data_IF_158608190742
#
_entry.id   IF_158608190742
#
_cell.length_a   1.000
_cell.length_b   1.000
_cell.length_c   1.000
_cell.angle_alpha   90.00
_cell.angle_beta   90.00
_cell.angle_gamma   90.00
#
_symmetry.space_group_name_H-M   'P 1'
#
loop_
_entity.id
_entity.type
_entity.pdbx_description
1 polymer ?
#
# COMPACT_ATOMS: atom_id res chain seq x y z
N UNK A 1 10.17 6.80 -8.23
CA UNK A 1 11.16 5.98 -7.84
C UNK A 1 12.85 6.63 -7.62
N UNK A 2 13.13 6.23 -6.47
CA UNK A 2 15.13 6.41 -6.15
C UNK A 2 16.04 6.05 -7.37
N UNK A 3 17.09 6.54 -7.49
CA UNK A 3 18.32 5.98 -8.30
C UNK A 3 18.40 4.46 -7.90
N UNK A 4 18.19 3.86 -8.98
CA UNK A 4 18.68 1.97 -8.70
C UNK A 4 17.57 1.43 -7.97
N UNK A 5 16.35 1.85 -7.95
CA UNK A 5 15.13 0.90 -7.53
C UNK A 5 14.68 0.95 -8.90
N UNK A 6 13.79 -0.96 -8.44
CA UNK A 6 13.29 -1.47 -9.37
C UNK A 6 11.61 -1.96 -8.96
N UNK A 7 11.04 -1.67 -9.87
CA UNK A 7 9.73 -2.24 -10.08
C UNK A 7 9.58 -3.93 -10.52
N UNK A 8 9.25 -4.94 -9.85
CA UNK A 8 9.26 -6.08 -10.70
C UNK A 8 7.83 -6.73 -10.73
N UNK A 9 6.98 -7.72 -11.04
CA UNK A 9 6.28 -8.35 -10.64
C UNK A 9 6.84 -9.93 -10.46
N UNK A 10 5.48 -10.41 -9.53
CA UNK A 10 5.62 -12.06 -9.53
C UNK A 10 3.95 -12.90 -9.02
N UNK A 11 4.04 -14.34 -9.18
CA UNK A 11 2.63 -14.21 -9.55
C UNK A 11 1.82 -14.49 -10.70
N UNK A 12 2.15 -14.30 -11.70
CA UNK A 12 1.60 -14.16 -12.84
C UNK A 12 1.47 -15.25 -13.44
N UNK A 13 0.27 -15.55 -13.70
CA UNK A 13 0.01 -16.72 -15.37
C UNK A 13 0.68 -16.21 -16.38
N UNK A 14 0.95 -17.04 -17.64
CA UNK A 14 1.26 -16.89 -19.07
C UNK A 14 0.65 -15.77 -20.03
N UNK A 15 -1.34 -15.70 -19.66
CA UNK A 15 -2.17 -15.29 -20.23
C UNK A 15 -2.53 -13.45 -19.95
N UNK A 16 -1.58 -13.58 -18.44
CA UNK A 16 -2.11 -12.16 -17.90
C UNK A 16 -1.28 -11.22 -18.85
N UNK A 17 -1.79 -9.74 -18.52
CA UNK A 17 -1.47 -8.69 -19.10
C UNK A 17 0.07 -8.09 -18.22
N UNK A 18 0.85 -6.87 -19.08
CA UNK A 18 1.85 -7.00 -18.21
C UNK A 18 1.49 -5.80 -17.18
N UNK A 19 2.47 -6.24 -16.40
CA UNK A 19 2.04 -5.35 -14.57
C UNK A 19 2.39 -3.57 -15.11
N UNK A 20 1.58 -3.06 -14.64
CA UNK A 20 1.53 -1.66 -15.22
C UNK A 20 1.51 -0.90 -13.87
N UNK A 21 2.45 0.20 -13.63
CA UNK A 21 2.73 1.64 -12.87
C UNK A 21 1.68 2.69 -13.33
N UNK A 22 1.03 3.35 -12.66
CA UNK A 22 0.27 4.95 -13.55
C UNK A 22 0.14 5.78 -12.38
N UNK A 23 -0.47 6.91 -13.19
CA UNK A 23 -1.20 7.87 -12.62
C UNK A 23 -2.30 8.45 -13.45
N UNK A 24 -3.40 8.61 -12.51
CA UNK A 24 -4.39 9.41 -13.08
C UNK A 24 -3.58 10.95 -13.25
N UNK A 25 -2.98 11.39 -13.10
CA UNK A 25 -2.62 12.82 -13.38
C UNK A 25 -2.25 13.04 -15.16
N UNK A 26 -2.49 13.78 -15.65
CA UNK A 26 -1.64 14.75 -16.83
C UNK A 26 -0.70 15.69 -16.76
N UNK A 27 -0.22 15.56 -15.47
CA UNK A 27 0.67 16.99 -15.16
C UNK A 27 1.77 16.73 -15.54
N UNK A 28 3.00 17.59 -15.78
CA UNK A 28 4.45 17.37 -16.30
C UNK A 28 4.96 16.66 -14.57
N UNK A 29 5.75 16.09 -15.06
CA UNK A 29 6.44 15.15 -13.94
C UNK A 29 5.89 14.15 -12.60
N UNK A 30 4.54 14.05 -13.12
CA UNK A 30 3.85 13.30 -12.22
C UNK A 30 4.22 11.59 -12.01
N UNK A 31 5.31 11.39 -12.77
CA UNK A 31 5.99 9.85 -12.67
C UNK A 31 7.34 9.99 -12.73
N UNK A 32 8.18 10.01 -11.93
CA UNK A 32 9.51 10.45 -11.71
C UNK A 32 10.60 9.47 -11.79
N UNK A 33 10.79 8.70 -12.10
CA UNK A 33 12.01 8.13 -12.68
C UNK A 33 13.50 8.23 -12.75
N UNK A 34 14.51 7.74 -11.92
CA UNK A 34 15.39 8.06 -11.53
C UNK A 34 16.85 7.39 -12.18
N UNK A 35 17.79 7.55 -12.43
CA UNK A 35 18.98 6.63 -12.91
C UNK A 35 19.11 5.31 -12.51
N UNK A 36 18.93 4.69 -13.01
CA UNK A 36 19.74 3.10 -13.18
C UNK A 36 18.21 2.85 -12.40
N UNK A 37 17.24 3.06 -12.67
CA UNK A 37 15.89 2.45 -12.01
C UNK A 37 15.39 1.34 -13.02
N UNK A 38 14.61 0.79 -12.38
CA UNK A 38 13.58 -0.23 -13.70
C UNK A 38 12.71 -0.37 -13.43
N UNK A 39 11.38 -0.49 -14.45
CA UNK A 39 10.17 -0.89 -14.49
C UNK A 39 9.99 -2.10 -15.17
N UNK A 40 9.90 -3.09 -15.04
CA UNK A 40 9.31 -4.59 -15.39
C UNK A 40 8.27 -4.88 -15.79
N UNK A 41 7.79 -3.72 -16.73
CA UNK A 41 6.63 -3.75 -16.88
C UNK A 41 6.20 -2.33 -17.48
N UNK A 42 4.72 -2.02 -17.92
CA UNK A 42 4.23 -0.75 -18.66
C UNK A 42 4.09 0.38 -17.57
N UNK A 43 3.79 1.54 -18.22
CA UNK A 43 3.77 2.64 -17.56
C UNK A 43 2.35 3.71 -18.31
N UNK A 44 1.45 3.86 -17.08
CA UNK A 44 0.33 4.43 -17.79
C UNK A 44 0.43 6.16 -17.27
N UNK A 45 -0.06 7.07 -18.16
CA UNK A 45 -0.58 8.19 -17.91
C UNK A 45 -1.56 8.55 -17.52
N UNK A 46 -2.29 9.83 -17.30
CA UNK A 46 -3.34 10.31 -17.05
C UNK A 46 -3.85 10.67 -18.15
N UNK A 47 -5.71 10.82 -18.31
CA UNK A 47 -6.14 10.68 -19.60
C UNK A 47 -5.63 11.95 -20.17
N UNK A 48 -5.39 11.91 -21.37
CA UNK A 48 -5.41 13.18 -22.41
C UNK A 48 -3.53 13.89 -21.73
N UNK A 49 -2.73 12.79 -21.41
CA UNK A 49 -1.49 13.38 -21.02
C UNK A 49 -0.88 12.96 -22.10
N UNK A 50 0.47 13.57 -22.30
CA UNK A 50 1.62 12.93 -23.10
C UNK A 50 2.61 12.03 -22.35
N UNK A 51 2.59 10.74 -22.30
CA UNK A 51 4.08 10.25 -21.41
C UNK A 51 5.29 10.97 -21.38
N UNK A 52 5.38 11.60 -22.82
CA UNK A 52 6.96 12.14 -22.97
C UNK A 52 6.85 13.23 -21.95
N UNK A 53 6.13 13.92 -21.51
CA UNK A 53 5.67 15.36 -20.62
C UNK A 53 5.84 14.89 -18.78
N UNK A 54 4.51 13.93 -19.40
CA UNK A 54 4.13 13.22 -17.73
C UNK A 54 5.12 12.37 -17.20
N UNK A 55 6.14 11.75 -17.64
CA UNK A 55 7.11 10.52 -17.06
C UNK A 55 8.73 11.68 -17.58
N UNK A 56 9.12 11.79 -16.21
CA UNK A 56 10.67 12.31 -15.67
C UNK A 56 11.64 11.24 -15.53
N UNK A 57 11.90 10.89 -17.17
CA UNK A 57 12.99 9.75 -16.97
C UNK A 57 14.44 9.76 -17.22
N UNK A 58 14.85 10.19 -15.78
CA UNK A 58 15.91 10.82 -15.80
C UNK A 58 17.48 9.08 -16.17
N UNK A 59 17.22 8.46 -16.71
CA UNK A 59 18.15 7.40 -17.28
C UNK A 59 17.58 5.80 -16.21
N UNK A 60 16.50 5.43 -16.16
CA UNK A 60 15.58 4.67 -15.99
C UNK A 60 15.18 3.68 -17.30
N UNK A 61 15.13 2.13 -17.31
CA UNK A 61 14.76 1.22 -17.80
C UNK A 61 13.30 0.98 -17.47
N UNK A 62 12.70 1.31 -18.83
CA UNK A 62 11.16 1.01 -18.63
C UNK A 62 10.95 -0.44 -19.51
N UNK A 63 10.72 -1.48 -19.65
CA UNK A 63 10.58 -2.63 -20.29
C UNK A 63 9.14 -3.10 -20.95
N UNK A 64 8.00 -2.33 -20.84
CA UNK A 64 6.95 -2.36 -21.37
C UNK A 64 6.52 -1.05 -21.74
N UNK A 65 5.50 -0.75 -22.64
CA UNK A 65 5.04 0.23 -22.91
C UNK A 65 4.74 1.30 -22.28
N UNK A 66 4.85 2.91 -22.72
CA UNK A 66 4.60 4.14 -21.76
C UNK A 66 3.40 4.52 -22.79
N UNK A 67 2.27 4.46 -22.35
CA UNK A 67 0.85 4.81 -22.83
C UNK A 67 -0.37 6.15 -21.49
N UNK A 68 -1.20 6.59 -22.63
CA UNK A 68 -2.00 7.00 -21.85
C UNK A 68 -3.52 6.42 -21.41
N UNK A 69 -3.70 6.39 -20.74
CA UNK A 69 -5.14 6.22 -20.39
C UNK A 69 -6.22 6.97 -21.29
N UNK A 70 -7.14 5.79 -21.45
CA UNK A 70 -8.48 6.18 -22.29
C UNK A 70 -9.63 6.86 -21.44
N UNK A 71 -9.66 6.20 -20.49
CA UNK A 71 -10.97 7.19 -19.42
C UNK A 71 -10.00 7.05 -18.07
N UNK A 72 -10.45 8.16 -17.18
CA UNK A 72 -10.01 8.03 -15.79
C UNK A 72 -10.52 7.19 -14.90
N UNK A 73 -9.37 6.81 -13.98
CA UNK A 73 -9.98 5.50 -13.30
C UNK A 73 -9.97 6.19 -11.69
N UNK A 74 -11.31 6.27 -11.38
CA UNK A 74 -12.63 6.49 -10.22
C UNK A 74 -12.02 5.36 -9.31
N UNK A 75 -11.04 6.26 -8.04
CA UNK A 75 -10.79 5.61 -6.82
C UNK A 75 -11.60 6.00 -5.38
N UNK A 76 -12.78 4.92 -5.72
CA UNK A 76 -13.67 5.33 -4.36
C UNK A 76 -13.70 5.29 -3.11
N UNK A 77 -13.98 6.13 -2.34
CA UNK A 77 -13.54 6.08 -0.97
C UNK A 77 -14.19 4.85 -0.12
N UNK A 78 -13.65 4.34 0.91
CA UNK A 78 -13.45 3.39 1.74
C UNK A 78 -14.33 3.36 2.86
N UNK A 79 -15.61 2.85 3.08
CA UNK A 79 -16.23 2.77 4.37
C UNK A 79 -16.04 1.61 5.21
N UNK A 80 -16.39 2.12 6.40
CA UNK A 80 -16.13 0.89 7.18
C UNK A 80 -17.40 -0.25 7.07
N UNK A 81 -16.74 -1.37 7.53
CA UNK A 81 -18.04 -1.79 7.76
C UNK A 81 -19.44 -1.98 8.92
N UNK A 82 -20.66 -1.82 8.57
CA UNK A 82 -21.59 -1.34 9.99
C UNK A 82 -21.37 -1.98 11.28
N UNK A 83 -20.69 -3.59 11.16
CA UNK A 83 -20.35 -4.11 11.96
C UNK A 83 -19.62 -3.99 13.06
N UNK A 84 -18.84 -3.50 12.20
CA UNK A 84 -17.09 -2.76 13.14
C UNK A 84 -17.46 -1.43 12.97
N UNK A 85 -18.29 -0.60 12.72
CA UNK A 85 -18.44 1.20 13.07
C UNK A 85 -19.23 1.44 14.57
N UNK A 86 -19.76 -0.01 14.48
CA UNK A 86 -21.00 0.00 15.96
C UNK A 86 -20.55 -0.15 17.00
N UNK A 87 -19.45 -1.05 16.62
CA UNK A 87 -18.62 -1.23 18.44
C UNK A 87 -17.89 -0.28 18.94
N UNK A 88 -18.25 -0.08 20.54
CA UNK A 88 -17.60 0.55 20.93
C UNK A 88 -16.42 0.76 20.92
N UNK A 89 -15.37 2.22 21.12
CA UNK A 89 -13.80 1.73 20.93
C UNK A 89 -13.44 1.61 22.60
N UNK A 90 -12.42 0.61 21.96
CA UNK A 90 -12.08 0.19 23.40
C UNK A 90 -10.60 1.25 23.84
N UNK A 91 -10.61 2.47 22.99
CA UNK A 91 -9.68 3.20 23.94
C UNK A 91 -8.21 3.44 22.95
N UNK A 92 -6.81 3.60 23.39
CA UNK A 92 -5.67 3.56 23.18
C UNK A 92 -5.05 1.90 23.04
N UNK A 93 -4.46 1.81 22.54
CA UNK A 93 -3.40 0.77 22.14
C UNK A 93 -2.07 1.71 22.75
N UNK A 94 -1.25 1.11 23.65
CA UNK A 94 -0.10 2.41 23.97
C UNK A 94 0.94 1.25 25.12
N UNK A 95 0.95 0.06 24.63
CA UNK A 95 1.39 -1.09 25.40
C UNK A 95 1.43 -2.23 24.49
N UNK A 96 2.08 -2.90 24.88
CA UNK A 96 2.49 -4.44 24.48
C UNK A 96 1.26 -4.94 24.66
N UNK A 97 0.67 -5.54 23.47
CA UNK A 97 -0.83 -6.72 23.78
C UNK A 97 -0.90 -7.21 22.28
N UNK A 98 -1.82 -8.42 22.57
CA UNK A 98 -1.95 -9.48 21.86
C UNK A 98 -3.93 -9.31 21.48
N UNK A 99 -4.12 -9.15 19.77
CA UNK A 99 -5.41 -8.88 19.18
C UNK A 99 -5.57 -10.09 18.78
N UNK A 100 -6.62 -10.74 19.35
CA UNK A 100 -7.14 -11.96 18.49
C UNK A 100 -9.06 -11.76 17.59
N UNK A 101 -8.92 -10.86 17.72
CA UNK A 101 -10.34 -10.69 17.77
C UNK A 101 -10.86 -9.10 17.00
N UNK A 102 -11.64 -9.03 15.98
CA UNK A 102 -11.54 -8.08 15.43
C UNK A 102 -12.42 -6.84 16.35
N UNK A 103 -12.29 -5.26 16.22
CA UNK A 103 -11.91 -4.62 17.22
C UNK A 103 -12.13 -2.64 16.53
N UNK A 104 -12.55 -1.89 17.27
CA UNK A 104 -12.48 -0.45 17.13
C UNK A 104 -11.54 -0.24 18.05
N UNK A 105 -10.76 0.93 18.06
CA UNK A 105 -9.69 1.44 18.92
C UNK A 105 -9.88 3.08 18.66
N UNK A 106 -9.50 4.05 19.68
CA UNK A 106 -9.43 5.16 19.39
C UNK A 106 -8.49 5.45 18.24
N UNK A 107 -6.98 4.99 18.82
CA UNK A 107 -5.74 4.90 18.21
C UNK A 107 -4.58 4.07 18.91
N UNK A 108 -3.92 3.79 18.37
CA UNK A 108 -2.51 3.12 18.45
C UNK A 108 -1.25 3.80 18.29
N UNK A 109 -0.45 4.14 19.88
CA UNK A 109 0.75 5.31 20.07
C UNK A 109 1.65 4.17 20.95
N UNK A 110 2.26 3.62 20.70
CA UNK A 110 3.26 2.58 20.90
C UNK A 110 4.65 3.19 20.96
N UNK A 111 5.34 3.45 22.43
CA UNK A 111 6.52 3.61 22.84
C UNK A 111 7.36 2.70 22.39
N UNK A 112 8.72 3.10 22.04
CA UNK A 112 9.96 2.25 21.60
C UNK A 112 9.68 0.82 21.97
N UNK A 113 10.13 -0.02 20.81
CA UNK A 113 10.11 -1.52 21.21
C UNK A 113 9.14 -1.86 21.38
N UNK A 114 7.98 -1.59 21.58
CA UNK A 114 6.16 -2.15 21.79
C UNK A 114 6.11 -3.10 20.48
N UNK A 115 5.21 -4.01 21.11
CA UNK A 115 4.63 -5.09 19.65
C UNK A 115 3.46 -5.18 20.20
N UNK A 116 2.56 -4.84 19.00
CA UNK A 116 0.90 -5.36 18.81
C UNK A 116 0.71 -6.90 18.48
N UNK A 117 0.60 -7.65 18.51
CA UNK A 117 0.64 -9.01 17.89
C UNK A 117 -0.98 -8.92 17.74
N UNK A 118 -1.17 -9.33 16.04
CA UNK A 118 -1.96 -10.21 15.89
C UNK A 118 -2.51 -11.36 15.23
N UNK A 119 -3.09 -12.08 16.20
CA UNK A 119 -3.16 -13.74 16.40
C UNK A 119 -4.44 -14.63 16.27
N UNK A 120 -4.68 -14.30 14.60
CA UNK A 120 -6.51 -14.41 14.18
C UNK A 120 -6.46 -13.87 13.18
N UNK A 121 -7.95 -14.24 12.72
CA UNK A 121 -8.19 -13.04 11.60
C UNK A 121 -8.90 -11.92 11.51
N UNK A 122 -8.32 -10.57 11.86
CA UNK A 122 -8.64 -9.80 12.66
C UNK A 122 -9.00 -8.50 11.55
N UNK A 123 -10.17 -7.85 11.72
CA UNK A 123 -10.59 -6.42 11.10
C UNK A 123 -10.04 -5.22 12.57
N UNK A 124 -9.44 -4.38 12.23
CA UNK A 124 -9.21 -3.49 12.95
C UNK A 124 -10.02 -2.33 12.56
N UNK A 125 -10.32 -1.28 13.22
CA UNK A 125 -11.10 -0.28 13.09
C UNK A 125 -10.42 0.97 13.90
N UNK A 126 -9.32 2.12 13.64
CA UNK A 126 -8.43 2.90 14.41
C UNK A 126 -9.24 4.22 14.08
N UNK A 127 -9.96 5.05 14.87
CA UNK A 127 -10.51 6.03 14.31
C UNK A 127 -9.60 7.40 14.04
N UNK A 128 -8.25 7.63 14.83
CA UNK A 128 -7.28 8.31 14.36
C UNK A 128 -6.00 7.40 14.19
N UNK A 129 -5.14 7.95 14.35
CA UNK A 129 -3.67 7.64 14.36
C UNK A 129 -3.13 6.44 14.62
N UNK A 130 -2.18 6.08 13.96
CA UNK A 130 -1.07 5.01 14.46
C UNK A 130 0.33 5.56 14.24
N UNK A 131 0.92 5.61 15.66
CA UNK A 131 2.02 5.72 15.67
C UNK A 131 2.50 4.89 16.41
N UNK A 132 3.86 4.69 15.43
CA UNK A 132 4.81 3.45 15.82
C UNK A 132 6.32 3.78 16.47
N UNK A 133 6.56 4.13 18.09
CA UNK A 133 7.70 4.38 18.22
C UNK A 133 9.00 3.70 17.62
N UNK A 134 10.41 3.90 17.84
CA UNK A 134 11.61 3.09 17.18
C UNK A 134 11.24 1.95 17.59
N UNK A 135 11.65 0.67 16.38
CA UNK A 135 11.40 -0.47 16.63
C UNK A 135 10.01 -1.27 17.20
N UNK A 136 9.11 -0.18 17.63
CA UNK A 136 8.07 -1.03 17.69
C UNK A 136 7.30 -1.62 16.58
N UNK A 137 6.35 -2.72 16.61
CA UNK A 137 5.92 -3.46 15.73
C UNK A 137 4.20 -3.33 15.68
N UNK A 138 3.32 -4.01 14.33
CA UNK A 138 2.44 -4.48 14.69
C UNK A 138 2.58 -5.49 14.06
N UNK A 139 2.48 -6.66 14.16
CA UNK A 139 3.16 -7.97 14.19
C UNK A 139 1.65 -8.96 13.47
N UNK A 140 1.40 -9.76 12.49
CA UNK A 140 0.82 -10.64 12.18
C UNK A 140 1.91 -11.57 12.03
N UNK A 141 1.37 -12.77 12.84
CA UNK A 141 1.54 -14.00 12.74
C UNK A 141 1.52 -15.08 11.77
N UNK A 142 2.16 -15.78 12.14
CA UNK A 142 1.93 -17.05 10.88
C UNK A 142 0.43 -17.60 10.96
N UNK A 143 -0.37 -17.72 9.98
CA UNK A 143 -1.41 -18.22 10.42
C UNK A 143 -3.02 -17.58 10.63
N UNK A 144 -2.58 -16.01 10.66
CA UNK A 144 -3.10 -14.76 10.95
C UNK A 144 -3.23 -13.68 10.03
N UNK A 145 -4.13 -13.12 9.89
CA UNK A 145 -4.67 -11.90 9.22
C UNK A 145 -4.87 -10.74 9.29
N UNK A 146 -4.74 -9.93 8.71
CA UNK A 146 -5.18 -8.22 9.29
C UNK A 146 -5.90 -7.54 7.91
N UNK A 147 -6.96 -7.00 8.48
CA UNK A 147 -7.25 -5.79 7.14
C UNK A 147 -7.31 -4.69 8.41
N UNK A 148 -6.71 -3.55 8.13
CA UNK A 148 -7.08 -2.22 8.87
C UNK A 148 -7.77 -1.29 8.21
N UNK A 149 -8.91 -0.52 8.88
CA UNK A 149 -9.47 0.53 8.56
C UNK A 149 -9.12 1.68 9.35
N UNK A 150 -8.19 2.36 8.44
CA UNK A 150 -7.76 3.63 9.28
C UNK A 150 -8.27 5.01 9.03
N UNK A 151 -8.86 6.15 9.91
CA UNK A 151 -9.31 6.96 10.19
C UNK A 151 -8.46 8.22 9.80
N UNK A 152 -7.42 7.88 11.21
CA UNK A 152 -5.84 9.07 10.98
C UNK A 152 -4.59 8.93 10.39
N UNK A 153 -3.74 8.91 10.27
CA UNK A 153 -2.27 9.14 9.70
C UNK A 153 -1.82 7.79 10.66
N UNK A 154 -1.10 7.46 9.25
CA UNK A 154 0.28 6.66 9.74
C UNK A 154 1.29 7.38 10.52
N UNK A 155 2.19 7.34 11.41
CA UNK A 155 3.99 7.03 11.29
C UNK A 155 4.67 6.17 12.31
N UNK A 156 5.46 5.68 11.27
CA UNK A 156 6.57 4.60 11.91
C UNK A 156 7.86 5.49 12.23
N UNK A 157 8.17 5.43 13.48
CA UNK A 157 9.48 5.91 13.76
C UNK A 157 10.52 4.89 12.98
N UNK A 158 12.17 5.10 13.51
CA UNK A 158 13.43 4.46 12.90
C UNK A 158 13.30 2.69 13.16
N UNK A 159 13.26 2.01 12.24
CA UNK A 159 13.11 0.64 12.40
C UNK A 159 11.24 0.56 12.68
N UNK A 160 10.70 0.76 13.12
CA UNK A 160 9.50 0.55 13.27
C UNK A 160 8.72 -0.27 12.24
N UNK A 161 8.10 -1.65 12.19
CA UNK A 161 7.10 -1.97 11.23
C UNK A 161 5.95 -2.80 11.46
N UNK A 162 4.85 -2.53 10.32
CA UNK A 162 4.10 -3.52 10.01
C UNK A 162 4.67 -4.71 9.51
N UNK A 163 4.59 -5.67 10.57
CA UNK A 163 5.71 -7.06 10.53
C UNK A 163 4.46 -7.97 9.72
N UNK A 164 4.52 -8.38 8.76
CA UNK A 164 3.27 -9.63 8.49
C UNK A 164 4.43 -10.70 8.04
N UNK A 165 4.19 -11.65 9.47
CA UNK A 165 5.83 -12.72 8.99
C UNK A 165 4.82 -13.80 8.39
N UNK A 166 3.74 -14.05 7.89
CA UNK A 166 2.97 -14.85 6.70
C UNK A 166 3.80 -14.34 5.74
N UNK A 167 4.32 -13.60 5.19
CA UNK A 167 4.96 -13.47 3.90
C UNK A 167 4.06 -13.54 3.04
N UNK A 168 2.39 -13.25 3.19
CA UNK A 168 2.28 -13.39 2.02
C UNK A 168 1.22 -11.94 1.80
N UNK A 169 1.09 -11.09 0.82
CA UNK A 169 0.63 -9.74 0.78
C UNK A 169 -0.89 -9.97 0.87
N UNK A 170 -1.29 -10.90 0.84
CA UNK A 170 -2.86 -11.10 0.97
C UNK A 170 -3.38 -11.17 2.14
N UNK A 171 -2.52 -11.88 3.19
CA UNK A 171 -2.69 -11.46 4.65
C UNK A 171 -2.75 -10.45 5.70
N UNK A 172 -2.75 -9.11 4.89
CA UNK A 172 -2.35 -7.77 4.77
C UNK A 172 -3.00 -6.74 4.15
N UNK A 173 -3.81 -6.42 4.76
CA UNK A 173 -4.66 -4.93 3.66
C UNK A 173 -5.38 -4.06 4.63
N UNK A 174 -4.80 -2.60 4.08
CA UNK A 174 -4.84 -1.42 5.17
C UNK A 174 -5.35 -0.41 4.03
N UNK A 175 -6.41 -0.17 4.23
CA UNK A 175 -7.46 1.00 3.72
C UNK A 175 -7.26 1.80 4.47
N UNK A 176 -6.82 3.56 3.84
CA UNK A 176 -7.24 4.91 4.81
C UNK A 176 -8.42 5.45 4.25
N UNK A 177 -9.21 5.74 4.74
CA UNK A 177 -10.53 6.47 5.17
C UNK A 177 -10.41 7.64 4.70
N UNK A 178 -11.41 8.42 4.30
CA UNK A 178 -11.21 9.70 3.78
C UNK A 178 -10.27 10.81 4.61
N UNK A 179 -10.32 10.41 5.81
CA UNK A 179 -9.43 11.17 6.66
C UNK A 179 -7.93 10.47 6.72
N UNK A 180 -8.16 9.85 6.17
CA UNK A 180 -6.47 9.47 6.13
C UNK A 180 -5.52 10.54 5.08
N UNK A 181 -4.75 11.05 5.37
CA UNK A 181 -4.11 11.98 4.11
C UNK A 181 -2.47 11.62 4.23
N UNK A 182 -1.99 10.84 5.73
CA UNK A 182 -0.65 10.36 5.29
C UNK A 182 -0.08 9.23 5.84
N UNK A 183 0.62 8.33 5.20
CA UNK A 183 0.87 7.60 5.18
C UNK A 183 2.38 7.09 5.84
N UNK A 184 3.59 7.19 6.72
CA UNK A 184 4.77 7.40 6.85
C UNK A 184 5.46 5.90 7.29
N UNK A 185 6.20 5.24 6.20
CA UNK A 185 6.55 4.06 6.78
C UNK A 185 7.76 3.78 6.90
N UNK A 186 8.53 4.10 7.95
CA UNK A 186 10.54 3.86 8.36
C UNK A 186 10.57 2.34 8.75
N UNK A 187 9.95 1.38 8.37
CA UNK A 187 10.75 0.48 8.30
C UNK A 187 11.94 -0.81 8.66
N UNK A 188 12.25 -0.76 9.18
CA UNK A 188 13.69 -1.68 9.64
C UNK A 188 13.45 -3.55 8.40
N UNK A 189 12.73 -3.73 8.38
CA UNK A 189 12.04 -5.42 7.43
C UNK A 189 11.21 -4.71 6.07
N UNK A 190 11.12 -6.05 5.38
CA UNK A 190 10.31 -6.08 3.92
C UNK A 190 9.27 -5.81 4.51
N UNK A 191 8.23 -5.22 3.53
CA UNK A 191 7.05 -5.41 3.73
C UNK A 191 5.84 -5.90 2.93
N UNK A 192 5.01 -6.88 3.30
CA UNK A 192 4.48 -8.05 2.86
C UNK A 192 2.73 -7.39 2.62
N UNK A 193 1.91 -6.81 1.70
CA UNK A 193 0.38 -6.39 2.10
C UNK A 193 0.42 -5.70 1.08
N UNK A 194 -1.16 -4.81 1.05
CA UNK A 194 -1.96 -3.92 0.44
C UNK A 194 -2.24 -2.91 0.90
N UNK A 195 -1.75 -1.43 0.12
CA UNK A 195 -2.40 -0.75 0.97
C UNK A 195 -3.48 0.31 -0.19
N UNK A 196 -4.57 0.35 0.34
CA UNK A 196 -5.63 1.35 -0.47
C UNK A 196 -6.02 2.66 -0.12
N UNK A 197 -5.36 4.01 0.05
CA UNK A 197 -5.06 5.34 0.50
C UNK A 197 -5.50 5.97 -0.11
N UNK A 198 -6.98 6.87 -1.14
CA UNK A 198 -6.74 7.29 -2.11
C UNK A 198 -6.81 8.55 -1.78
N UNK A 199 -6.64 9.02 -0.72
CA UNK A 199 -6.30 10.47 0.22
C UNK A 199 -4.79 10.46 0.58
N UNK A 200 -4.24 9.85 0.70
CA UNK A 200 -2.66 9.96 1.35
C UNK A 200 -2.12 9.62 0.61
N UNK A 201 -0.62 11.04 1.03
CA UNK A 201 0.76 10.23 0.88
C UNK A 201 1.43 9.09 1.30
N UNK A 202 1.50 8.54 0.29
CA UNK A 202 2.13 7.03 1.02
C UNK A 202 3.88 7.12 0.95
N UNK A 203 4.81 7.31 2.39
CA UNK A 203 6.08 7.48 2.17
C UNK A 203 6.67 5.97 2.25
N UNK A 204 7.33 5.30 1.66
CA UNK A 204 8.40 4.21 1.80
C UNK A 204 9.95 4.35 2.21
N UNK A 205 10.34 4.90 3.49
CA UNK A 205 11.69 5.08 3.93
C UNK A 205 12.47 4.14 4.41
N UNK A 206 11.57 2.83 3.90
CA UNK A 206 12.40 1.67 3.84
C UNK A 206 13.46 1.27 3.69
N UNK A 207 14.86 0.49 3.72
CA UNK A 207 15.89 0.23 2.63
C UNK A 207 15.85 -1.64 2.10
N UNK A 208 13.99 -1.74 2.47
CA UNK A 208 13.86 -3.01 2.34
C UNK A 208 12.60 -3.43 1.23
N UNK A 209 12.71 -4.26 0.77
CA UNK A 209 11.58 -4.49 -0.39
C UNK A 209 10.67 -4.51 0.08
N UNK A 210 9.48 -4.21 -1.17
CA UNK A 210 7.66 -4.07 -0.78
C UNK A 210 7.66 -4.99 -1.54
N UNK A 211 5.86 -5.80 -1.24
CA UNK A 211 5.20 -7.48 -1.93
C UNK A 211 3.87 -6.68 -1.97
N UNK A 212 3.43 -6.85 -2.53
CA UNK A 212 1.90 -6.13 -2.81
C UNK A 212 1.43 -5.25 -3.51
N UNK A 213 0.48 -4.31 -3.47
CA UNK A 213 -0.11 -3.30 -4.13
C UNK A 213 -0.42 -2.09 -3.36
N UNK A 214 0.17 -1.54 -4.07
CA UNK A 214 -0.48 0.46 -3.29
C UNK A 214 -1.51 1.43 -4.43
N UNK A 215 -2.00 1.63 -4.03
CA UNK A 215 -3.33 3.13 -4.61
C UNK A 215 -3.16 4.26 -3.62
N UNK A 216 -2.65 5.30 -4.04
CA UNK A 216 -2.30 6.29 -2.58
C UNK A 216 -2.75 7.41 -3.80
N UNK A 217 -3.24 8.70 -3.33
CA UNK A 217 -2.74 9.87 -3.58
C UNK A 217 -1.68 9.96 -4.17
N UNK A 218 -0.60 9.93 -3.45
CA UNK A 218 0.99 10.10 -4.03
C UNK A 218 1.75 8.48 -3.58
N UNK A 219 2.71 7.93 -4.10
CA UNK A 219 3.83 6.95 -3.68
C UNK A 219 5.21 7.74 -3.49
N UNK A 220 6.06 7.69 -3.09
CA UNK A 220 7.30 7.62 -2.64
C UNK A 220 7.70 6.78 -2.20
N UNK A 221 9.27 6.16 -2.89
CA UNK A 221 9.93 5.26 -2.12
C UNK A 221 11.63 6.05 -2.09
N UNK A 222 11.69 6.59 -1.28
CA UNK A 222 13.15 6.97 -0.77
C UNK A 222 14.25 6.15 -0.80
N UNK A 223 14.95 5.09 -0.73
CA UNK A 223 15.52 4.06 -0.98
C UNK A 223 15.61 3.21 -2.17
N UNK A 224 17.06 2.92 -2.47
CA UNK A 224 17.04 2.22 -3.67
C UNK A 224 16.99 0.14 -3.19
N UNK A 225 15.36 0.41 -2.40
CA UNK A 225 14.44 -1.16 -2.81
C UNK A 225 14.16 -1.65 -3.88
N UNK A 226 13.60 -2.40 -4.12
CA UNK A 226 12.35 -3.20 -5.17
C UNK A 226 11.32 -3.35 -4.37
N UNK A 227 10.16 -2.80 -5.49
CA UNK A 227 8.39 -2.83 -5.24
C UNK A 227 8.27 -4.05 -6.08
N UNK A 228 7.49 -5.28 -5.36
CA UNK A 228 7.29 -6.48 -6.39
C UNK A 228 5.89 -6.32 -5.82
N UNK A 229 5.05 -6.35 -7.19
CA UNK A 229 3.62 -6.27 -8.02
C UNK A 229 3.36 -7.93 -7.44
N UNK A 230 2.67 -8.28 -6.61
CA UNK A 230 1.65 -9.54 -6.26
C UNK A 230 0.74 -9.76 -7.82
N UNK A 231 0.30 -10.13 -8.42
CA UNK A 231 -0.28 -10.28 -9.19
C UNK A 231 -1.46 -11.57 -8.65
N UNK A 232 -1.57 -11.98 -7.63
CA UNK A 232 -2.36 -12.65 -6.87
C UNK A 232 -3.20 -11.88 -6.12
N UNK A 233 -3.13 -10.37 -5.97
CA UNK A 233 -4.41 -9.65 -5.29
C UNK A 233 -5.18 -9.16 -6.37
N UNK A 234 -5.09 -9.15 -7.75
CA UNK A 234 -5.90 -9.11 -8.79
C UNK A 234 -7.22 -10.02 -8.04
N UNK A 235 -7.30 -11.35 -7.60
CA UNK A 235 -8.51 -12.30 -7.35
C UNK A 235 -8.61 -12.41 -6.29
N UNK A 236 -8.51 -11.55 -5.30
CA UNK A 236 -8.83 -11.48 -3.90
C UNK A 236 -10.01 -11.11 -3.69
N UNK A 237 -10.98 -12.14 -3.94
CA UNK A 237 -12.39 -11.79 -3.71
C UNK A 237 -12.89 -10.85 -3.14
N UNK A 238 -14.10 -10.75 -4.63
CA UNK A 238 -15.18 -10.11 -5.34
C UNK A 238 -16.26 -10.15 -3.90
N UNK A 239 -16.11 -10.82 -3.00
CA UNK A 239 -16.96 -10.91 -1.96
C UNK A 239 -16.80 -9.66 -0.85
N UNK A 240 -15.87 -9.31 -1.15
CA UNK A 240 -15.30 -7.59 0.15
C UNK A 240 -16.15 -6.67 -0.71
N UNK A 241 -17.16 -5.56 -0.61
CA UNK A 241 -18.14 -5.00 -1.79
C UNK A 241 -16.89 -3.61 -1.79
N UNK A 242 -15.64 -3.46 -1.94
CA UNK A 242 -14.53 -2.57 -2.33
C UNK A 242 -13.45 -2.92 -2.56
N UNK A 243 -13.72 -4.15 -3.27
CA UNK A 243 -12.08 -4.29 -4.22
C UNK A 243 -12.38 -4.58 -5.26
N UNK A 244 -12.89 -3.45 -6.47
CA UNK A 244 -13.25 -3.64 -7.74
C UNK A 244 -11.79 -3.39 -8.77
N UNK A 245 -10.94 -4.16 -8.88
CA UNK A 245 -9.62 -3.76 -9.79
C UNK A 245 -10.28 -4.35 -11.11
N UNK A 246 -10.74 -3.04 -11.92
CA UNK A 246 -11.26 -3.15 -13.22
C UNK A 246 -9.89 -3.03 -14.30
N UNK A 247 -10.01 -3.91 -14.70
CA UNK A 247 -8.87 -4.30 -15.63
C UNK A 247 -9.74 -3.79 -17.46
N UNK A 248 -9.44 -2.37 -17.60
CA UNK A 248 -10.21 -2.02 -18.43
C UNK A 248 -9.42 -1.38 -19.37
N UNK A 249 -8.60 -2.38 -20.31
CA UNK A 249 -8.62 -2.70 -21.89
C UNK A 249 -7.80 -3.83 -22.48
N UNK A 250 -8.18 -4.36 -23.35
CA UNK A 250 -7.76 -5.56 -24.97
C UNK A 250 -8.28 -4.21 -25.70
N UNK A 251 -7.07 -4.07 -26.48
CA UNK A 251 -6.85 -3.88 -27.97
C UNK A 251 -6.35 -4.71 -28.68
N UNK A 252 -6.93 -5.52 -29.86
CA UNK A 252 -6.01 -6.24 -31.28
C UNK A 252 -5.09 -5.66 -31.89
#
# INVERSE_FOLDING_TARGET
>A
MKSGGTVDWYNFDADDCSMQIGTNSNLVDSIVLQNNSTVNGDVVVGLGGNPDDVIRNNGATVTGSTTTLTQIVELPSVTVPESLESLPSLGTINENTTINTSARYSSIDLGNSETVIISGDVTLYIIGDIALGNSAELQIVEGASLTLYLGGDFEGKNSSCVNNLTQDPQQLIIYGLDSCESMVFKNGSDFYGSIYAPNAEVVMQNSSDVYGAVTAESFEQKNSSTFYYDASLRDVNTSNELVHFVISNWSE
#
